data_IF_558844798813
#
_entry.id   IF_558844798813
#
_cell.length_a   1.000
_cell.length_b   1.000
_cell.length_c   1.000
_cell.angle_alpha   90.00
_cell.angle_beta   90.00
_cell.angle_gamma   90.00
#
_symmetry.space_group_name_H-M   'P 1'
#
loop_
_entity.id
_entity.type
_entity.pdbx_description
1 polymer ?
#
# COMPACT_ATOMS: atom_id res chain seq x y z
N UNK A 1 14.89 -10.79 -14.68
CA UNK A 1 13.72 -9.34 -14.01
C UNK A 1 14.75 -8.28 -15.16
N UNK A 2 14.10 -7.54 -15.71
CA UNK A 2 14.72 -6.59 -16.87
C UNK A 2 14.33 -5.17 -15.95
N UNK A 3 15.20 -4.38 -15.07
CA UNK A 3 15.03 -3.10 -14.90
C UNK A 3 15.53 -2.16 -15.50
N UNK A 4 14.31 -1.36 -15.99
CA UNK A 4 14.90 -0.23 -17.15
C UNK A 4 14.70 0.97 -16.31
N UNK A 5 16.42 2.03 -16.62
CA UNK A 5 16.68 2.86 -15.72
C UNK A 5 15.66 4.36 -16.19
N UNK A 6 14.99 4.46 -16.40
CA UNK A 6 13.96 5.77 -16.79
C UNK A 6 14.97 7.58 -15.85
N UNK A 7 15.45 8.45 -16.70
CA UNK A 7 16.34 9.05 -15.82
C UNK A 7 16.57 8.95 -14.46
N UNK A 8 17.95 7.91 -14.95
CA UNK A 8 18.46 7.34 -13.64
C UNK A 8 17.92 6.36 -12.77
N UNK A 9 16.82 6.61 -12.88
CA UNK A 9 15.69 5.85 -11.59
C UNK A 9 14.79 4.24 -12.13
N UNK A 10 15.43 3.65 -11.59
CA UNK A 10 14.74 2.14 -11.35
C UNK A 10 13.72 2.24 -11.70
N UNK A 11 13.07 1.45 -12.84
CA UNK A 11 11.81 1.28 -13.29
C UNK A 11 11.90 -0.17 -13.39
N UNK A 12 10.67 -1.21 -13.18
CA UNK A 12 11.28 -2.85 -12.93
C UNK A 12 9.61 -2.78 -13.37
N UNK A 13 9.71 -3.45 -14.47
CA UNK A 13 8.35 -3.89 -15.58
C UNK A 13 8.86 -5.09 -15.77
N UNK A 14 7.68 -6.00 -15.02
CA UNK A 14 7.28 -7.24 -15.18
C UNK A 14 6.27 -7.72 -15.61
N UNK A 15 6.45 -8.25 -17.26
CA UNK A 15 5.53 -8.98 -17.80
C UNK A 15 5.06 -10.77 -17.58
N UNK A 16 3.99 -11.12 -16.52
CA UNK A 16 3.94 -12.26 -16.62
C UNK A 16 2.78 -12.78 -17.34
N UNK A 17 3.14 -13.83 -18.25
CA UNK A 17 1.68 -14.27 -19.00
C UNK A 17 1.29 -15.58 -18.71
N UNK A 18 0.47 -16.20 -17.73
CA UNK A 18 0.32 -17.69 -17.78
C UNK A 18 -0.92 -18.00 -18.47
N UNK A 19 -0.13 -18.95 -19.18
CA UNK A 19 -1.07 -19.81 -20.63
C UNK A 19 -1.89 -20.80 -19.74
N UNK A 20 -1.51 -21.21 -18.59
CA UNK A 20 -2.30 -22.10 -17.91
C UNK A 20 -3.83 -21.50 -17.51
N UNK A 21 -3.47 -20.49 -16.88
CA UNK A 21 -4.69 -19.79 -16.01
C UNK A 21 -5.30 -18.63 -17.53
N UNK A 22 -4.71 -18.60 -18.62
CA UNK A 22 -4.99 -17.51 -19.23
C UNK A 22 -4.42 -16.20 -19.15
N UNK A 23 -4.42 -15.64 -18.03
CA UNK A 23 -4.05 -15.06 -16.82
C UNK A 23 -2.20 -14.15 -17.33
N UNK A 24 -2.63 -12.52 -17.55
CA UNK A 24 -1.57 -11.64 -18.06
C UNK A 24 -1.73 -10.58 -17.35
N UNK A 25 -0.52 -10.42 -16.29
CA UNK A 25 -0.23 -9.82 -15.30
C UNK A 25 0.68 -8.64 -15.82
N UNK A 26 0.55 -7.78 -15.76
CA UNK A 26 2.05 -6.03 -15.40
C UNK A 26 1.72 -5.83 -14.41
N UNK A 27 3.37 -5.93 -13.68
CA UNK A 27 3.47 -5.23 -12.72
C UNK A 27 4.59 -3.85 -13.12
N UNK A 28 4.35 -2.77 -12.52
CA UNK A 28 5.29 -1.91 -12.90
C UNK A 28 5.88 -1.32 -11.65
N UNK A 29 6.71 -1.01 -11.13
CA UNK A 29 7.33 -1.03 -10.34
C UNK A 29 8.24 0.44 -10.17
N UNK A 30 7.90 1.85 -9.93
CA UNK A 30 8.77 2.97 -10.38
C UNK A 30 9.60 3.35 -8.72
N UNK A 31 10.60 3.54 -9.38
CA UNK A 31 11.32 3.61 -7.32
C UNK A 31 12.02 5.09 -7.81
N UNK A 32 11.51 5.94 -7.30
CA UNK A 32 11.58 7.64 -7.47
C UNK A 32 12.68 7.85 -6.69
N UNK A 33 12.73 7.20 -5.27
CA UNK A 33 13.93 7.39 -4.10
C UNK A 33 13.82 6.31 -3.38
N UNK A 34 14.21 6.37 -2.60
CA UNK A 34 14.45 5.15 -1.47
C UNK A 34 13.22 5.44 -0.54
N UNK A 35 12.99 6.84 -0.24
CA UNK A 35 11.48 7.11 0.33
C UNK A 35 10.51 7.11 -0.41
N UNK A 36 10.34 7.05 -1.85
CA UNK A 36 9.13 7.07 -2.84
C UNK A 36 9.53 6.24 -3.52
N UNK A 37 8.22 5.14 -3.50
CA UNK A 37 8.02 4.06 -4.40
C UNK A 37 6.50 4.35 -4.67
N UNK A 38 6.25 4.01 -5.92
CA UNK A 38 5.02 3.99 -6.65
C UNK A 38 5.05 2.55 -7.44
N UNK A 39 3.97 1.87 -7.35
CA UNK A 39 3.81 0.52 -8.00
C UNK A 39 2.21 0.52 -7.97
N UNK A 40 2.09 -0.06 -9.73
CA UNK A 40 0.81 0.03 -10.57
C UNK A 40 0.83 -1.91 -10.92
N UNK A 41 -0.07 -2.60 -10.61
CA UNK A 41 0.05 -3.84 -11.09
C UNK A 41 -1.66 -3.91 -12.23
N UNK A 42 -1.52 -4.24 -12.87
CA UNK A 42 -2.07 -4.39 -13.98
C UNK A 42 -2.71 -6.18 -14.55
N UNK A 43 -3.79 -6.51 -13.94
CA UNK A 43 -3.93 -8.08 -14.48
C UNK A 43 -5.17 -7.57 -15.80
N UNK A 44 -4.87 -7.61 -16.90
CA UNK A 44 -5.14 -7.68 -18.54
C UNK A 44 -6.57 -8.53 -18.14
N UNK A 45 -6.51 -9.80 -17.56
CA UNK A 45 -7.70 -10.93 -17.65
C UNK A 45 -8.77 -10.68 -17.00
N UNK A 46 -8.78 -10.11 -15.84
CA UNK A 46 -9.93 -9.60 -14.83
C UNK A 46 -9.97 -8.07 -14.89
N UNK A 47 -9.19 -7.38 -15.59
CA UNK A 47 -9.47 -5.52 -15.38
C UNK A 47 -9.01 -5.40 -13.72
N UNK A 48 -8.32 -5.64 -13.43
CA UNK A 48 -7.71 -5.53 -11.92
C UNK A 48 -6.97 -4.67 -12.14
N UNK A 49 -6.72 -3.40 -11.68
CA UNK A 49 -5.78 -2.07 -11.45
C UNK A 49 -5.64 -2.10 -10.49
N UNK A 50 -4.56 -1.93 -9.56
CA UNK A 50 -4.27 -1.42 -7.91
C UNK A 50 -2.70 -0.66 -8.59
N UNK A 51 -3.35 0.61 -7.77
CA UNK A 51 -1.97 1.17 -7.71
C UNK A 51 -2.23 1.59 -6.21
N UNK A 52 -0.48 1.71 -6.13
CA UNK A 52 -0.06 1.01 -4.51
C UNK A 52 1.44 2.53 -4.77
N UNK A 53 0.94 3.79 -3.94
CA UNK A 53 2.24 4.61 -3.16
C UNK A 53 2.51 4.27 -1.93
N UNK A 54 4.00 4.15 -2.22
CA UNK A 54 4.88 4.15 -0.56
C UNK A 54 5.49 4.87 -0.47
N UNK A 55 5.61 5.60 0.63
CA UNK A 55 6.26 7.00 0.97
C UNK A 55 6.58 6.88 2.20
N UNK A 56 7.99 6.74 2.71
CA UNK A 56 8.89 6.37 3.82
C UNK A 56 9.25 7.85 4.58
N UNK A 57 8.68 7.90 5.82
CA UNK A 57 9.23 9.48 6.00
C UNK A 57 10.34 9.25 6.87
N UNK A 58 11.59 9.94 6.89
CA UNK A 58 12.55 9.98 7.71
C UNK A 58 13.37 8.23 8.38
N UNK A 59 12.51 7.04 7.19
CA UNK A 59 13.52 5.64 7.53
C UNK A 59 12.20 4.97 9.06
N UNK A 60 11.33 6.04 9.68
CA UNK A 60 10.91 5.43 10.54
C UNK A 60 9.05 4.99 10.33
N UNK A 61 8.31 6.14 9.32
CA UNK A 61 7.07 5.73 9.36
C UNK A 61 7.16 5.48 7.92
N UNK A 62 5.87 4.80 7.62
CA UNK A 62 5.88 4.26 6.13
C UNK A 62 4.45 4.44 5.55
N UNK A 63 3.31 5.10 4.74
CA UNK A 63 2.60 5.55 4.13
C UNK A 63 2.64 4.44 3.01
N UNK A 64 1.38 4.14 2.86
CA UNK A 64 1.31 3.10 1.74
C UNK A 64 -0.16 2.77 1.32
N UNK A 65 -0.70 4.16 1.06
CA UNK A 65 -2.08 4.30 0.52
C UNK A 65 -2.02 3.46 -1.01
N UNK A 66 -3.43 2.97 -1.25
CA UNK A 66 -3.53 1.55 -2.09
C UNK A 66 -4.48 1.77 -2.19
N UNK A 67 -5.01 1.98 -4.08
CA UNK A 67 -6.26 2.24 -4.46
C UNK A 67 -6.35 0.61 -5.70
N UNK A 68 -7.50 0.42 -5.20
CA UNK A 68 -7.86 -0.80 -6.12
C UNK A 68 -9.05 -0.42 -7.05
N UNK A 69 -8.65 0.26 -8.75
CA UNK A 69 -9.59 0.64 -9.25
C UNK A 69 -10.75 -0.38 -10.05
N UNK A 70 -10.40 -1.78 -10.28
CA UNK A 70 -11.62 -2.76 -10.02
C UNK A 70 -12.50 -2.61 -9.31
N UNK A 71 -11.95 -2.67 -8.19
CA UNK A 71 -13.13 -2.47 -6.46
C UNK A 71 -13.95 -0.95 -6.72
N UNK A 72 -13.30 0.18 -7.37
CA UNK A 72 -13.32 1.64 -7.10
C UNK A 72 -13.36 1.75 -5.51
N UNK A 73 -11.93 1.41 -4.85
CA UNK A 73 -11.85 1.46 -3.16
C UNK A 73 -10.68 1.76 -2.69
N UNK A 74 -10.70 2.53 -1.62
CA UNK A 74 -8.88 2.54 -1.36
C UNK A 74 -8.97 1.84 -0.07
N UNK A 75 -7.59 1.48 0.48
CA UNK A 75 -6.65 0.98 1.44
C UNK A 75 -5.42 1.47 1.85
N UNK A 76 -5.94 2.39 2.80
CA UNK A 76 -4.70 2.78 3.93
C UNK A 76 -4.11 1.43 4.33
N UNK A 77 -2.60 1.84 4.80
CA UNK A 77 -1.17 0.91 5.53
C UNK A 77 -0.89 2.28 5.89
N UNK A 78 -0.28 2.30 7.47
CA UNK A 78 0.77 3.15 7.85
C UNK A 78 1.40 1.87 8.82
N UNK A 79 2.79 1.87 8.61
CA UNK A 79 3.64 1.61 9.54
C UNK A 79 4.42 2.58 9.97
N UNK A 80 5.05 2.70 11.24
CA UNK A 80 6.04 3.09 12.10
C UNK A 80 6.91 2.40 12.76
N UNK A 81 8.20 1.91 12.76
CA UNK A 81 9.17 1.88 13.71
C UNK A 81 8.97 2.23 15.43
N UNK A 82 8.98 1.46 15.84
CA UNK A 82 8.55 2.02 17.53
C UNK A 82 10.07 1.04 18.03
N UNK A 83 11.25 2.01 18.84
CA UNK A 83 11.55 1.06 20.00
C UNK A 83 12.59 -0.07 19.37
N UNK A 84 13.35 0.79 18.27
CA UNK A 84 14.56 -0.23 17.85
C UNK A 84 13.95 -0.77 16.37
N UNK A 85 13.40 -2.04 16.93
CA UNK A 85 13.15 -3.17 15.98
C UNK A 85 11.39 -3.45 15.92
N UNK A 86 11.08 -3.03 17.17
CA UNK A 86 9.64 -3.06 17.36
C UNK A 86 8.54 -2.36 16.04
N UNK A 87 7.59 -2.95 15.39
CA UNK A 87 6.78 -1.88 14.49
C UNK A 87 5.45 -2.29 14.36
N UNK A 88 5.03 -0.71 14.75
CA UNK A 88 3.44 -0.64 14.51
C UNK A 88 3.16 -0.74 13.05
N UNK A 89 1.88 -1.19 12.73
CA UNK A 89 0.96 -1.18 11.23
C UNK A 89 -0.61 -1.16 11.38
N UNK A 90 -1.06 0.26 11.22
CA UNK A 90 -2.13 0.05 11.07
C UNK A 90 -2.41 0.07 9.63
N UNK A 91 -3.95 -0.41 9.22
CA UNK A 91 -4.32 -1.00 7.88
C UNK A 91 -5.85 -0.52 8.07
N UNK A 92 -6.42 -0.07 7.36
CA UNK A 92 -7.69 0.81 6.68
C UNK A 92 -8.22 0.36 5.42
N UNK A 93 -9.03 -1.15 5.56
CA UNK A 93 -9.64 -1.02 4.06
C UNK A 93 -11.17 -0.21 4.17
N UNK A 94 -11.13 0.49 3.18
CA UNK A 94 -12.38 1.07 3.22
C UNK A 94 -13.80 0.21 2.20
N UNK A 95 -12.88 -0.88 1.81
CA UNK A 95 -14.20 -1.57 1.12
C UNK A 95 -14.87 -2.59 2.39
N UNK A 96 -14.18 -3.15 3.04
CA UNK A 96 -14.99 -4.21 4.28
C UNK A 96 -14.75 -3.29 5.49
N UNK A 97 -14.51 -1.85 5.59
CA UNK A 97 -14.53 -0.96 6.81
C UNK A 97 -14.12 -1.13 7.91
N UNK A 98 -12.62 -2.06 7.32
CA UNK A 98 -11.87 -2.86 8.84
C UNK A 98 -11.05 -2.11 9.28
N UNK A 99 -10.68 -1.45 10.00
CA UNK A 99 -9.30 -0.92 10.44
C UNK A 99 -8.86 -2.09 11.71
N UNK A 100 -7.81 -2.54 10.99
CA UNK A 100 -6.88 -3.52 11.32
C UNK A 100 -5.41 -2.61 12.43
N UNK A 101 -5.31 -2.94 13.32
CA UNK A 101 -3.89 -2.16 14.15
C UNK A 101 -3.27 -3.70 14.29
N UNK A 102 -2.14 -3.43 14.29
CA UNK A 102 -0.52 -4.96 14.29
C UNK A 102 0.33 -4.25 14.89
N UNK A 103 0.63 -4.87 16.13
CA UNK A 103 2.02 -4.88 16.77
C UNK A 103 2.54 -5.72 16.32
N UNK A 104 3.87 -5.58 15.85
CA UNK A 104 5.21 -6.74 15.52
C UNK A 104 6.16 -6.26 16.63
N UNK A 105 6.42 -7.32 17.70
CA UNK A 105 7.47 -7.36 18.16
C UNK A 105 8.76 -8.02 17.86
N UNK A 106 9.73 -7.56 18.17
CA UNK A 106 11.08 -8.48 17.30
C UNK A 106 11.91 -8.63 18.76
N UNK A 107 11.29 -9.54 19.46
CA UNK A 107 11.86 -10.24 20.57
C UNK A 107 11.75 -12.05 20.38
N UNK A 108 12.66 -12.40 21.05
CA UNK A 108 12.58 -13.77 20.87
C UNK A 108 11.79 -14.63 21.22
N UNK A 109 10.38 -14.00 21.33
CA UNK A 109 9.15 -14.59 21.60
C UNK A 109 8.00 -14.44 20.66
N UNK A 110 7.22 -15.19 19.95
CA UNK A 110 6.52 -14.89 18.84
C UNK A 110 5.22 -13.98 19.72
N UNK A 111 5.21 -12.74 20.52
CA UNK A 111 4.29 -12.31 20.89
C UNK A 111 3.48 -11.05 20.14
N UNK A 112 3.12 -11.49 18.62
CA UNK A 112 2.46 -10.28 17.96
C UNK A 112 0.98 -10.26 18.15
N UNK A 113 0.24 -9.07 19.09
CA UNK A 113 -0.93 -9.21 18.85
C UNK A 113 -1.70 -8.28 17.91
N UNK A 114 -2.75 -9.34 17.30
CA UNK A 114 -3.58 -8.21 16.24
C UNK A 114 -5.17 -8.06 16.75
N UNK A 115 -4.88 -6.50 17.25
CA UNK A 115 -6.32 -5.83 17.75
C UNK A 115 -6.78 -5.64 16.31
N UNK A 116 -8.20 -6.39 16.20
CA UNK A 116 -9.15 -6.07 15.26
C UNK A 116 -10.39 -5.37 15.89
N UNK A 117 -10.94 -4.83 15.63
CA UNK A 117 -11.76 -3.82 16.13
C UNK A 117 -10.89 -2.55 17.10
N UNK A 118 -10.80 -1.48 16.75
CA UNK A 118 -10.73 -0.01 17.19
C UNK A 118 -11.98 0.85 16.23
N UNK A 119 -13.04 1.22 17.28
CA UNK A 119 -13.83 2.06 16.12
C UNK A 119 -12.89 3.28 16.47
N UNK A 120 -11.93 3.78 15.99
CA UNK A 120 -11.01 5.35 15.82
C UNK A 120 -11.38 6.09 14.87
N UNK A 121 -12.82 6.97 15.42
CA UNK A 121 -13.15 8.34 14.74
C UNK A 121 -12.16 9.05 14.33
N UNK A 122 -10.81 9.31 14.68
CA UNK A 122 -9.89 9.92 14.36
C UNK A 122 -9.22 9.59 13.09
N UNK A 123 -9.17 7.75 12.92
CA UNK A 123 -8.52 7.47 11.42
C UNK A 123 -9.38 7.62 10.02
N UNK A 124 -11.12 7.38 10.75
CA UNK A 124 -11.77 7.73 9.69
C UNK A 124 -12.16 9.55 9.56
N UNK A 125 -12.12 9.97 10.38
CA UNK A 125 -11.71 11.51 10.33
C UNK A 125 -10.62 11.89 8.96
N UNK A 126 -9.31 11.65 9.23
CA UNK A 126 -7.98 11.25 8.35
C UNK A 126 -8.78 10.66 6.79
N UNK A 127 -9.07 9.83 6.84
CA UNK A 127 -9.80 9.35 5.90
C UNK A 127 -10.59 10.23 4.92
N UNK A 128 -11.97 10.63 6.00
CA UNK A 128 -12.90 11.54 5.51
C UNK A 128 -12.13 12.94 4.98
N UNK A 129 -11.06 13.36 5.26
CA UNK A 129 -10.04 14.56 5.29
C UNK A 129 -9.58 14.02 3.94
N UNK A 130 -8.76 12.82 3.74
CA UNK A 130 -7.84 12.46 2.33
C UNK A 130 -8.97 12.51 1.48
N UNK A 131 -10.30 11.69 1.55
CA UNK A 131 -11.75 11.84 0.86
C UNK A 131 -11.99 12.68 0.05
N UNK A 132 -12.05 14.19 0.80
CA UNK A 132 -12.50 15.33 0.65
C UNK A 132 -11.65 15.99 0.25
N UNK A 133 -10.43 15.85 0.19
CA UNK A 133 -9.23 16.95 -0.31
C UNK A 133 -8.94 15.85 -2.12
N UNK A 134 -9.69 14.88 -2.32
CA UNK A 134 -9.66 14.35 -3.42
C UNK A 134 -10.68 14.39 -3.93
N UNK A 135 -11.61 14.58 -3.84
CA UNK A 135 -12.96 14.93 -4.00
C UNK A 135 -13.26 16.71 -4.82
N UNK A 136 -12.54 17.45 -3.50
CA UNK A 136 -11.96 18.66 -4.32
C UNK A 136 -11.28 19.09 -5.55
N UNK A 137 -10.54 17.97 -5.82
CA UNK A 137 -9.32 17.95 -6.62
C UNK A 137 -9.50 17.30 -8.10
N UNK A 138 -11.27 16.83 -7.83
CA UNK A 138 -11.49 16.92 -9.34
C UNK A 138 -12.78 18.12 -9.83
N UNK A 139 -12.77 18.75 -9.23
CA UNK A 139 -13.57 20.21 -9.89
C UNK A 139 -12.39 21.54 -10.15
#
# INVERSE_FOLDING_TARGET
>A
MNTVRVRERPLNLTYAHNFSDNRTVLDGTFVYDPANKFSANYALDSGNCKLKYTYVHKGLTTFEPTYDVAKNTWDFAVSQRVYGDDTLRATYQTSTRVLGLEWSRMSKHPAGFKVKSIDSQWISMLCCWVDLWFFVSQF
#
